data_IF_974819709310
#
_entry.id   IF_974819709310
#
_cell.length_a   1.000
_cell.length_b   1.000
_cell.length_c   1.000
_cell.angle_alpha   90.00
_cell.angle_beta   90.00
_cell.angle_gamma   90.00
#
_symmetry.space_group_name_H-M   'P 1'
#
loop_
_entity.id
_entity.type
_entity.pdbx_description
1 polymer ?
#
# COMPACT_ATOMS: atom_id res chain seq x y z
N UNK A 1 -11.32 0.98 -14.27
CA UNK A 1 -10.60 1.99 -13.91
C UNK A 1 -11.92 1.80 -12.35
N UNK A 2 -11.28 2.28 -11.22
CA UNK A 2 -12.54 2.55 -10.34
C UNK A 2 -13.10 4.11 -10.32
N UNK A 3 -14.03 4.63 -10.27
CA UNK A 3 -14.59 5.95 -9.99
C UNK A 3 -14.14 6.50 -9.09
N UNK A 4 -13.89 8.26 -9.09
CA UNK A 4 -13.23 8.46 -8.07
C UNK A 4 -13.76 10.09 -8.37
N UNK A 5 -13.78 10.83 -7.11
CA UNK A 5 -13.99 11.96 -6.86
C UNK A 5 -13.15 12.48 -6.06
N UNK A 6 -12.78 14.61 -6.22
CA UNK A 6 -11.76 15.09 -5.13
C UNK A 6 -13.18 16.12 -4.61
N UNK A 7 -13.06 15.89 -3.47
CA UNK A 7 -13.83 16.69 -2.22
C UNK A 7 -13.28 17.47 -1.20
N UNK A 8 -13.47 18.32 -0.41
CA UNK A 8 -12.96 18.87 1.07
C UNK A 8 -13.46 18.11 1.81
N UNK A 9 -13.00 17.43 3.21
CA UNK A 9 -13.18 16.87 3.72
C UNK A 9 -13.10 17.79 5.27
N UNK A 10 -13.48 17.92 5.85
CA UNK A 10 -13.65 18.56 7.31
C UNK A 10 -13.55 17.71 8.34
N UNK A 11 -12.22 17.96 9.07
CA UNK A 11 -12.20 16.99 9.94
C UNK A 11 -12.70 16.89 11.37
N UNK A 12 -13.32 18.18 11.42
CA UNK A 12 -13.76 17.98 13.07
C UNK A 12 -15.58 18.10 12.83
N UNK A 13 -16.11 18.47 11.62
CA UNK A 13 -17.37 18.25 11.21
C UNK A 13 -17.77 16.90 10.56
N UNK A 14 -16.61 16.71 9.75
CA UNK A 14 -17.22 15.64 9.05
C UNK A 14 -18.16 15.61 7.71
N UNK A 15 -18.21 16.97 7.47
CA UNK A 15 -19.06 17.61 6.80
C UNK A 15 -17.96 17.41 4.69
N UNK A 16 -18.88 17.40 3.95
CA UNK A 16 -18.07 17.26 2.95
C UNK A 16 -18.06 18.18 1.97
N UNK A 17 -17.49 19.07 1.19
CA UNK A 17 -17.55 20.40 0.29
C UNK A 17 -16.91 19.26 -1.18
N UNK A 18 -17.49 20.18 -2.08
CA UNK A 18 -17.05 20.17 -4.25
C UNK A 18 -16.14 20.49 -3.99
N UNK A 19 -15.05 19.75 -4.72
CA UNK A 19 -13.80 20.35 -4.96
C UNK A 19 -13.35 22.01 -5.44
N UNK A 20 -14.35 22.45 -6.32
CA UNK A 20 -14.28 23.91 -6.78
C UNK A 20 -14.52 24.39 -5.20
N UNK A 21 -15.02 24.35 -4.04
CA UNK A 21 -15.17 24.93 -2.71
C UNK A 21 -14.49 25.24 -1.90
N UNK A 22 -13.14 24.00 -2.39
CA UNK A 22 -12.06 23.78 -1.10
C UNK A 22 -11.17 24.51 -0.78
N UNK A 23 -10.97 25.58 -1.42
CA UNK A 23 -10.05 27.02 -1.64
C UNK A 23 -10.31 28.12 -0.78
N UNK A 24 -11.82 27.93 -0.74
CA UNK A 24 -12.69 28.92 -0.01
C UNK A 24 -12.62 29.01 1.52
N UNK A 25 -12.39 27.57 2.14
CA UNK A 25 -12.13 27.62 3.71
C UNK A 25 -11.10 26.64 4.17
N UNK A 26 -10.32 27.13 4.54
CA UNK A 26 -9.45 25.94 5.13
C UNK A 26 -9.01 25.32 6.17
N UNK A 27 -10.56 24.86 6.79
CA UNK A 27 -10.46 24.25 7.52
C UNK A 27 -11.01 22.63 6.86
N UNK A 28 -11.15 22.78 5.10
CA UNK A 28 -11.39 21.45 4.59
C UNK A 28 -10.54 21.28 4.14
N UNK A 29 -10.19 20.04 4.04
CA UNK A 29 -8.70 19.34 3.65
C UNK A 29 -8.95 18.77 2.28
N UNK A 30 -8.55 18.87 1.39
CA UNK A 30 -8.61 17.92 -0.13
C UNK A 30 -8.76 16.33 -0.13
N UNK A 31 -9.26 15.54 -0.37
CA UNK A 31 -9.53 13.98 -0.36
C UNK A 31 -10.08 13.65 -1.67
N UNK A 32 -9.65 12.41 -1.95
CA UNK A 32 -9.78 11.53 -3.33
C UNK A 32 -10.91 10.41 -2.25
N UNK A 33 -12.22 10.44 -2.99
CA UNK A 33 -13.46 9.47 -2.28
C UNK A 33 -13.07 8.90 -3.74
N UNK A 34 -13.00 6.89 -3.48
CA UNK A 34 -12.88 5.72 -4.34
C UNK A 34 -14.38 5.23 -4.03
N UNK A 35 -14.53 4.90 -5.57
CA UNK A 35 -16.19 4.14 -5.56
C UNK A 35 -15.27 2.33 -6.00
N UNK A 36 -16.68 1.72 -6.17
CA UNK A 36 -16.74 0.71 -6.59
C UNK A 36 -16.85 0.81 -7.55
N UNK A 37 -15.55 -0.66 -8.60
CA UNK A 37 -15.65 -0.20 -10.15
C UNK A 37 -16.66 -1.82 -10.36
N UNK A 38 -17.09 -2.16 -11.38
CA UNK A 38 -18.01 -3.13 -11.44
C UNK A 38 -17.45 -4.76 -11.22
N UNK A 39 -16.11 -5.03 -11.63
CA UNK A 39 -15.08 -6.25 -10.99
C UNK A 39 -14.87 -6.18 -9.75
N UNK A 40 -14.99 -5.17 -8.62
CA UNK A 40 -14.48 -4.83 -7.74
C UNK A 40 -15.50 -5.91 -6.19
N UNK A 41 -14.94 -6.56 -5.47
CA UNK A 41 -15.63 -6.79 -4.53
C UNK A 41 -16.55 -6.21 -3.74
N UNK A 42 -17.87 -6.32 -3.52
CA UNK A 42 -18.83 -5.37 -2.58
C UNK A 42 -18.45 -4.63 -1.57
N UNK A 43 -16.73 -5.41 -0.89
CA UNK A 43 -16.46 -4.38 0.45
C UNK A 43 -15.14 -3.67 0.29
N UNK A 44 -14.60 -3.78 -1.08
CA UNK A 44 -13.46 -2.76 -1.52
C UNK A 44 -13.21 -1.45 -0.51
N UNK A 45 -13.91 -0.93 -0.48
CA UNK A 45 -14.04 0.36 0.52
C UNK A 45 -13.50 0.13 1.97
N UNK A 46 -14.14 -0.68 2.63
CA UNK A 46 -13.70 -1.25 3.59
C UNK A 46 -12.44 -2.27 3.80
N UNK A 47 -12.22 -2.93 2.39
CA UNK A 47 -11.20 -3.29 2.26
C UNK A 47 -9.88 -2.88 1.90
N UNK A 48 -9.49 -2.03 1.33
CA UNK A 48 -8.69 -0.20 1.42
C UNK A 48 -8.48 0.47 2.48
N UNK A 49 -9.29 0.50 3.02
CA UNK A 49 -9.01 1.17 4.54
C UNK A 49 -8.51 0.20 5.19
N UNK A 50 -8.90 -0.94 5.26
CA UNK A 50 -7.76 -2.00 6.24
C UNK A 50 -6.48 -1.77 6.12
N UNK A 51 -6.03 -2.05 4.60
CA UNK A 51 -5.34 -2.36 4.16
C UNK A 51 -4.55 -0.94 4.47
N UNK A 52 -5.30 0.39 4.57
CA UNK A 52 -4.42 1.56 4.94
C UNK A 52 -4.16 1.40 6.28
N UNK A 53 -4.59 1.11 7.19
CA UNK A 53 -4.46 1.26 8.44
C UNK A 53 -3.09 -0.23 8.62
N UNK A 54 -2.83 -1.12 8.28
CA UNK A 54 -2.44 -2.21 7.89
C UNK A 54 -1.16 -1.68 7.65
N UNK A 55 -0.65 -1.03 6.46
CA UNK A 55 0.23 -0.23 5.92
C UNK A 55 1.22 0.62 6.96
N UNK A 56 -0.33 1.47 7.18
CA UNK A 56 0.71 2.56 8.63
C UNK A 56 1.12 1.70 10.28
N UNK A 57 0.86 0.67 10.48
CA UNK A 57 1.02 -0.34 11.23
C UNK A 57 2.13 -0.39 10.98
N UNK A 58 2.62 -1.24 9.57
CA UNK A 58 3.76 -1.80 9.16
C UNK A 58 5.24 -0.63 9.55
N UNK A 59 4.62 0.66 9.24
CA UNK A 59 5.72 1.83 9.07
C UNK A 59 5.73 2.53 7.76
N UNK A 60 4.61 1.91 6.88
CA UNK A 60 4.35 2.16 5.61
C UNK A 60 4.17 3.82 5.31
N UNK A 61 4.86 4.93 5.40
CA UNK A 61 4.26 6.18 5.42
C UNK A 61 2.68 6.50 4.05
N UNK A 62 1.97 6.90 5.21
CA UNK A 62 0.48 6.75 4.34
C UNK A 62 -0.15 8.28 4.39
N UNK A 63 -1.00 8.93 3.42
CA UNK A 63 -1.45 10.08 4.00
C UNK A 63 -2.86 9.58 5.21
N UNK A 64 -3.80 10.70 5.53
CA UNK A 64 -4.55 10.41 6.29
C UNK A 64 -5.64 9.72 5.74
N UNK A 65 -6.42 8.30 5.98
CA UNK A 65 -7.43 7.48 5.50
C UNK A 65 -8.40 7.23 5.96
N UNK A 66 -10.03 7.65 5.73
CA UNK A 66 -10.96 7.59 6.43
C UNK A 66 -12.17 6.44 5.78
N UNK A 67 -12.84 5.86 6.36
CA UNK A 67 -13.99 4.95 5.79
C UNK A 67 -15.12 6.15 5.52
N UNK A 68 -15.62 6.43 4.43
CA UNK A 68 -17.06 6.99 4.57
C UNK A 68 -18.24 6.77 4.46
N UNK A 69 -19.29 6.58 5.58
CA UNK A 69 -20.40 6.39 5.87
C UNK A 69 -21.52 6.95 4.51
N UNK A 70 -21.48 6.00 3.76
CA UNK A 70 -22.86 6.47 3.15
C UNK A 70 -24.28 6.25 3.36
N UNK A 71 -25.52 6.66 2.99
CA UNK A 71 -26.59 6.41 3.61
C UNK A 71 -26.84 5.06 3.65
N UNK A 72 -26.68 4.73 2.22
CA UNK A 72 -26.42 2.80 2.22
C UNK A 72 -24.94 2.25 2.18
N UNK A 73 -24.57 0.80 2.34
CA UNK A 73 -23.84 -0.24 1.80
C UNK A 73 -22.80 0.43 2.39
N UNK A 74 -21.92 -0.51 2.28
CA UNK A 74 -20.15 -0.49 3.38
C UNK A 74 -19.54 0.28 3.38
N UNK A 75 -19.52 1.37 2.64
CA UNK A 75 -19.03 2.73 2.76
C UNK A 75 -17.96 2.94 1.69
N UNK A 76 -17.10 3.97 1.92
CA UNK A 76 -16.20 4.72 0.37
C UNK A 76 -14.71 4.83 0.92
N UNK A 77 -14.01 4.11 0.56
CA UNK A 77 -12.78 4.92 0.71
C UNK A 77 -12.10 6.41 0.79
N UNK A 78 -11.72 7.07 1.47
CA UNK A 78 -11.04 8.44 1.16
C UNK A 78 -9.91 8.39 1.60
N UNK A 79 -9.15 9.33 0.88
CA UNK A 79 -7.82 9.65 1.53
C UNK A 79 -7.49 10.90 0.99
N UNK A 80 -6.54 11.23 2.23
CA UNK A 80 -5.78 12.62 1.79
C UNK A 80 -5.23 13.25 0.87
N UNK A 81 -5.36 14.05 -0.04
CA UNK A 81 -4.85 14.01 -1.01
C UNK A 81 -2.86 14.73 -0.55
N UNK A 82 -1.95 13.87 -0.94
CA UNK A 82 -0.69 14.39 -0.49
C UNK A 82 0.29 15.56 -1.62
N UNK A 83 -0.45 15.66 -2.98
CA UNK A 83 0.14 16.38 -3.34
C UNK A 83 -0.83 17.83 -3.53
N UNK A 84 -1.41 18.02 -2.48
CA UNK A 84 -1.62 19.72 -1.99
C UNK A 84 -1.08 20.13 -0.56
N UNK A 85 -1.52 21.54 -0.37
CA UNK A 85 -0.65 21.82 0.63
C UNK A 85 -1.33 23.59 0.84
N UNK A 86 -1.15 24.06 2.32
CA UNK A 86 -1.96 25.42 2.12
C UNK A 86 -1.23 26.28 1.37
N UNK A 87 0.09 26.08 1.01
CA UNK A 87 0.50 27.05 -0.34
C UNK A 87 0.59 26.55 -1.90
N UNK A 88 -0.46 25.78 -2.25
CA UNK A 88 -0.96 25.11 -3.09
C UNK A 88 -0.32 23.60 -3.47
N UNK A 89 -0.26 23.60 -5.05
CA UNK A 89 -0.22 22.28 -5.41
C UNK A 89 1.26 21.54 -5.57
N UNK A 90 1.40 20.32 -5.11
CA UNK A 90 2.67 20.19 -5.14
C UNK A 90 3.32 19.39 -6.35
N UNK A 91 4.36 19.46 -6.96
CA UNK A 91 4.91 18.40 -8.17
C UNK A 91 4.72 17.14 -7.72
N UNK A 92 4.54 16.51 -8.62
CA UNK A 92 4.57 14.80 -8.64
C UNK A 92 4.52 14.18 -9.71
N UNK A 93 5.75 13.21 -9.68
CA UNK A 93 6.12 12.25 -11.23
C UNK A 93 5.72 11.26 -10.57
N UNK A 94 5.46 10.68 -11.69
CA UNK A 94 5.08 8.83 -11.32
C UNK A 94 6.41 8.44 -11.74
N UNK A 95 6.91 6.98 -11.45
CA UNK A 95 8.18 6.15 -11.88
C UNK A 95 7.88 6.27 -13.20
N UNK A 96 6.43 5.65 -13.50
CA UNK A 96 6.44 5.54 -15.17
C UNK A 96 7.30 6.61 -15.93
N UNK A 97 6.50 7.81 -15.53
CA UNK A 97 6.47 9.28 -15.86
C UNK A 97 8.00 9.55 -16.55
N UNK A 98 8.50 9.28 -15.28
CA UNK A 98 10.34 9.89 -15.31
C UNK A 98 11.31 8.86 -15.90
N UNK A 99 11.02 7.81 -15.97
CA UNK A 99 11.76 6.75 -17.01
C UNK A 99 10.99 6.18 -18.07
N UNK A 100 9.87 7.04 -18.39
CA UNK A 100 9.02 6.86 -19.20
C UNK A 100 8.51 5.61 -19.74
N UNK A 101 8.56 4.62 -18.79
CA UNK A 101 8.08 3.13 -18.57
C UNK A 101 6.91 3.28 -18.97
N UNK A 102 6.44 2.29 -20.21
CA UNK A 102 5.21 1.53 -20.03
C UNK A 102 4.59 1.26 -18.57
N UNK A 103 3.53 1.63 -18.17
CA UNK A 103 2.69 1.06 -17.14
C UNK A 103 1.88 -0.19 -17.74
N UNK A 104 1.51 -0.31 -18.76
CA UNK A 104 0.69 -1.59 -19.26
C UNK A 104 1.74 -2.65 -20.04
N UNK A 105 2.41 -3.14 -19.61
CA UNK A 105 4.00 -3.92 -19.62
C UNK A 105 5.32 -3.47 -18.58
N UNK A 106 5.02 -4.36 -17.70
CA UNK A 106 6.40 -5.20 -16.95
C UNK A 106 7.43 -5.01 -17.17
N UNK A 107 7.98 -3.46 -17.25
CA UNK A 107 9.37 -3.14 -17.96
C UNK A 107 10.46 -2.74 -16.85
N UNK A 108 9.97 -2.49 -15.29
CA UNK A 108 10.46 -1.78 -14.44
C UNK A 108 10.71 -2.90 -13.39
N UNK A 109 11.62 -3.33 -12.42
CA UNK A 109 11.65 -4.20 -11.00
C UNK A 109 11.70 -3.24 -10.22
N UNK A 110 11.79 -3.66 -8.71
CA UNK A 110 11.94 -2.73 -7.64
C UNK A 110 13.31 -2.63 -7.33
N UNK A 111 14.59 -2.94 -8.10
CA UNK A 111 15.72 -2.99 -8.05
C UNK A 111 16.04 -1.05 -8.90
N UNK A 112 15.26 -1.67 -10.26
CA UNK A 112 15.27 0.20 -10.87
C UNK A 112 14.16 1.41 -10.04
N UNK A 113 13.50 0.94 -8.89
CA UNK A 113 12.49 1.74 -8.36
C UNK A 113 13.44 2.29 -7.46
N UNK A 114 14.36 1.48 -6.08
CA UNK A 114 15.11 1.73 -5.62
C UNK A 114 16.49 2.42 -5.98
N UNK A 115 16.75 2.26 -7.11
CA UNK A 115 18.32 3.06 -7.53
C UNK A 115 17.48 4.59 -8.01
N UNK A 116 16.37 4.06 -8.74
CA UNK A 116 15.82 5.73 -8.85
C UNK A 116 15.21 6.47 -8.12
N UNK A 117 14.96 6.16 -6.74
CA UNK A 117 14.93 6.61 -5.79
C UNK A 117 15.73 7.38 -4.96
N UNK A 118 17.07 6.61 -4.85
CA UNK A 118 18.56 6.88 -4.61
C UNK A 118 18.85 8.12 -5.07
N UNK A 119 18.99 7.85 -6.64
CA UNK A 119 19.46 8.97 -7.35
C UNK A 119 18.48 10.74 -7.00
N UNK A 120 17.34 10.11 -7.20
CA UNK A 120 16.94 11.36 -7.49
C UNK A 120 16.81 12.17 -6.07
N UNK A 121 16.91 11.65 -5.14
CA UNK A 121 16.40 12.16 -3.70
C UNK A 121 17.93 12.42 -3.10
N UNK A 122 18.72 11.54 -3.13
CA UNK A 122 20.25 11.06 -2.30
C UNK A 122 19.86 11.31 -0.90
N UNK A 123 18.86 10.52 -0.59
CA UNK A 123 18.54 10.27 0.83
C UNK A 123 18.31 8.77 1.15
N UNK A 124 19.35 8.15 2.00
CA UNK A 124 18.85 6.55 2.11
C UNK A 124 17.62 6.37 2.73
N UNK A 125 16.98 7.02 3.63
CA UNK A 125 16.20 7.21 4.48
C UNK A 125 14.68 6.58 3.84
N UNK A 126 14.36 7.61 2.28
CA UNK A 126 13.81 7.40 1.15
C UNK A 126 14.29 6.06 0.29
N UNK A 127 14.97 5.40 0.09
CA UNK A 127 15.81 4.36 0.11
C UNK A 127 14.66 3.23 0.82
N UNK A 128 15.19 3.12 1.82
CA UNK A 128 14.36 2.35 2.86
C UNK A 128 12.93 2.38 3.25
N UNK A 129 12.29 3.42 2.76
CA UNK A 129 11.11 4.00 2.95
C UNK A 129 10.16 3.16 1.61
N UNK A 130 10.85 3.47 0.38
CA UNK A 130 10.36 2.55 -1.00
C UNK A 130 10.99 0.73 -0.80
N UNK A 131 12.31 0.66 0.17
CA UNK A 131 11.73 -0.98 0.61
C UNK A 131 10.48 -1.11 1.50
N UNK A 132 10.67 -0.81 1.91
CA UNK A 132 9.44 -1.47 3.47
C UNK A 132 8.34 -1.32 2.18
N UNK A 133 8.01 -0.30 1.42
CA UNK A 133 6.69 -0.02 0.48
C UNK A 133 6.32 -1.56 -0.07
N UNK A 134 7.48 -2.06 -0.78
CA UNK A 134 7.97 -3.56 -1.56
C UNK A 134 7.72 -4.61 -0.64
N UNK A 135 8.17 -4.91 0.46
CA UNK A 135 8.07 -5.68 1.45
C UNK A 135 6.95 -5.25 1.93
N UNK A 136 5.72 -4.89 1.88
CA UNK A 136 4.53 -4.59 2.05
C UNK A 136 3.81 -5.09 1.15
N UNK A 137 4.05 -4.77 -0.36
CA UNK A 137 3.29 -5.11 -1.16
C UNK A 137 3.55 -6.69 -1.76
N UNK A 138 5.00 -7.06 -1.38
CA UNK A 138 4.97 -9.17 -1.11
C UNK A 138 4.51 -9.53 0.17
N UNK A 139 4.19 -9.14 1.15
CA UNK A 139 3.77 -9.90 2.15
C UNK A 139 2.30 -9.12 2.64
N UNK A 140 1.53 -8.15 1.79
CA UNK A 140 0.48 -8.10 2.31
C UNK A 140 -0.22 -8.69 0.60
N UNK A 141 0.40 -9.25 -0.76
CA UNK A 141 -0.12 -9.84 -1.57
C UNK A 141 -0.85 -8.22 -2.35
N UNK A 142 -0.31 -7.28 -2.35
CA UNK A 142 -0.32 -6.59 -3.67
C UNK A 142 0.38 -6.60 -4.62
N UNK A 143 -0.32 -7.02 -6.09
CA UNK A 143 0.35 -7.15 -6.84
C UNK A 143 0.28 -5.94 -8.10
N UNK A 144 -1.01 -5.26 -7.89
CA UNK A 144 -1.19 -3.96 -8.73
C UNK A 144 0.37 -2.93 -8.33
N UNK A 145 0.96 -3.05 -8.03
CA UNK A 145 2.32 -2.61 -7.91
C UNK A 145 3.35 -1.87 -9.00
N UNK A 146 2.56 -1.74 -9.78
CA UNK A 146 3.10 -1.06 -11.03
C UNK A 146 3.98 0.34 -11.30
N UNK A 147 5.05 0.66 -11.98
CA UNK A 147 5.50 1.58 -12.23
C UNK A 147 4.73 3.10 -12.03
N UNK A 148 3.41 3.37 -12.20
CA UNK A 148 2.58 4.33 -11.77
C UNK A 148 2.15 4.90 -10.46
N UNK A 149 2.35 3.50 -9.52
CA UNK A 149 1.52 3.97 -8.15
C UNK A 149 2.87 3.78 -7.32
N UNK A 150 4.34 4.33 -8.20
CA UNK A 150 4.83 4.60 -7.27
C UNK A 150 5.46 5.94 -7.82
N UNK A 151 5.37 7.52 -6.92
CA UNK A 151 5.62 8.60 -7.80
C UNK A 151 6.50 9.34 -6.33
N UNK A 152 6.98 10.31 -6.61
CA UNK A 152 8.18 11.51 -6.11
C UNK A 152 7.36 12.94 -6.02
N UNK A 153 7.45 13.37 -5.22
CA UNK A 153 7.18 15.01 -5.14
C UNK A 153 8.28 15.55 -4.50
N UNK A 154 8.22 16.91 -5.84
CA UNK A 154 9.34 17.81 -5.48
C UNK A 154 8.67 18.92 -4.67
N UNK A 155 9.22 19.46 -3.71
CA UNK A 155 9.33 20.74 -3.27
C UNK A 155 9.12 21.73 -3.95
N UNK A 156 9.16 22.86 -3.18
CA UNK A 156 8.96 24.78 -3.81
C UNK A 156 10.61 24.95 -4.13
N UNK A 157 11.44 23.92 -3.50
CA UNK A 157 13.17 24.42 -3.67
C UNK A 157 13.56 23.45 -4.36
N UNK A 158 12.97 22.37 -4.96
CA UNK A 158 13.40 21.82 -6.19
C UNK A 158 13.88 19.97 -5.33
N UNK A 159 13.63 19.70 -3.90
CA UNK A 159 13.83 19.04 -3.29
C UNK A 159 13.29 17.63 -3.50
N UNK A 160 13.47 16.26 -3.89
CA UNK A 160 12.86 15.21 -4.43
C UNK A 160 12.54 14.00 -3.14
N UNK A 161 11.33 13.89 -2.55
CA UNK A 161 10.95 12.39 -2.06
C UNK A 161 10.27 11.55 -2.86
N UNK A 162 9.97 10.53 -2.19
CA UNK A 162 8.40 9.75 -2.73
C UNK A 162 7.15 10.61 -2.00
N UNK A 163 6.54 10.09 -2.37
CA UNK A 163 4.91 10.29 -2.21
C UNK A 163 4.94 9.45 -0.96
N UNK A 164 3.56 9.86 0.05
CA UNK A 164 3.37 8.77 0.62
C UNK A 164 2.97 7.44 -0.31
N UNK A 165 2.47 6.43 -0.03
CA UNK A 165 2.02 4.92 -0.28
C UNK A 165 0.35 5.46 -1.03
N UNK A 166 -0.01 4.68 -2.02
CA UNK A 166 -1.32 5.00 -2.36
C UNK A 166 -1.78 3.98 -3.01
N UNK A 167 -3.22 3.82 -3.75
CA UNK A 167 -3.55 2.45 -4.63
C UNK A 167 -3.27 1.03 -3.99
N UNK A 168 -3.16 1.30 -2.10
CA UNK A 168 -2.50 -0.48 -1.93
C UNK A 168 -3.89 -1.17 -1.50
N UNK A 169 -3.91 -2.18 -1.64
CA UNK A 169 -5.12 -3.21 -1.89
C UNK A 169 -4.65 -4.21 -2.05
N UNK A 170 -5.59 -5.38 -1.89
CA UNK A 170 -5.02 -6.61 -2.11
C UNK A 170 -5.41 -6.80 -4.06
N UNK A 171 -4.13 -7.85 -4.35
CA UNK A 171 -4.30 -7.69 -5.86
C UNK A 171 -3.62 -8.76 -6.29
N UNK A 172 -4.49 -10.01 -7.05
CA UNK A 172 -4.16 -10.73 -7.51
C UNK A 172 -2.68 -10.54 -8.97
N UNK A 173 -3.01 -9.62 -8.99
CA UNK A 173 -2.00 -8.87 -10.25
C UNK A 173 -2.39 -9.93 -11.62
N UNK A 174 -1.10 -9.36 -12.43
CA UNK A 174 -1.80 -9.93 -14.30
C UNK A 174 -0.70 -11.42 -13.85
N UNK A 175 -1.52 -12.55 -14.34
CA UNK A 175 -1.37 -13.76 -14.45
C UNK A 175 -0.72 -13.76 -13.05
N UNK A 176 -1.07 -13.43 -11.75
CA UNK A 176 -1.07 -14.06 -10.74
C UNK A 176 0.57 -13.62 -10.36
N UNK A 177 0.93 -12.50 -10.79
CA UNK A 177 2.57 -11.81 -10.48
C UNK A 177 2.26 -10.71 -10.20
N UNK A 178 3.39 -9.97 -9.62
CA UNK A 178 3.76 -8.77 -9.40
C UNK A 178 4.04 -8.05 -10.57
N UNK A 179 3.61 -6.63 -11.13
CA UNK A 179 3.55 -5.65 -11.77
C UNK A 179 5.57 -5.31 -11.62
N UNK A 180 5.93 -5.10 -10.80
CA UNK A 180 7.94 -4.85 -10.30
C UNK A 180 8.54 -6.30 -9.57
N UNK A 181 8.93 -7.17 -10.62
CA UNK A 181 9.97 -8.06 -9.86
C UNK A 181 10.65 -7.90 -8.48
N UNK A 182 10.76 -8.72 -7.93
CA UNK A 182 11.57 -8.46 -6.83
C UNK A 182 12.53 -9.69 -7.14
N UNK A 183 14.09 -8.98 -7.16
CA UNK A 183 15.31 -9.81 -7.55
C UNK A 183 15.17 -11.01 -8.81
N UNK A 184 14.17 -10.66 -9.50
CA UNK A 184 13.67 -11.51 -10.81
C UNK A 184 12.70 -12.38 -10.64
N UNK A 185 11.92 -12.26 -9.08
CA UNK A 185 11.22 -13.13 -9.13
C UNK A 185 9.66 -12.36 -8.80
N UNK A 186 8.82 -13.01 -9.49
CA UNK A 186 7.14 -12.08 -9.69
C UNK A 186 5.71 -12.30 -9.20
N UNK A 187 5.79 -14.10 -9.34
CA UNK A 187 4.52 -14.23 -8.87
C UNK A 187 4.47 -14.85 -7.72
N UNK A 188 5.77 -15.57 -7.05
CA UNK A 188 5.83 -16.05 -5.22
C UNK A 188 6.69 -15.32 -4.60
N UNK A 189 7.58 -13.99 -4.51
CA UNK A 189 8.55 -13.49 -3.97
C UNK A 189 8.72 -14.11 -2.05
N UNK A 190 9.02 -14.17 -2.06
CA UNK A 190 9.43 -14.46 -0.01
C UNK A 190 10.70 -13.76 0.01
N UNK A 191 11.18 -14.26 1.59
CA UNK A 191 12.11 -13.62 2.31
C UNK A 191 13.93 -13.63 1.62
N UNK A 192 13.86 -15.13 0.93
CA UNK A 192 15.12 -14.95 0.14
C UNK A 192 15.20 -13.62 -1.15
N UNK A 193 13.84 -13.55 -1.85
CA UNK A 193 13.84 -12.73 -3.23
C UNK A 193 14.02 -10.93 -2.04
N UNK A 194 13.35 -10.87 -0.94
CA UNK A 194 13.49 -9.62 -0.26
C UNK A 194 14.97 -9.19 -0.03
N UNK A 195 15.75 -10.39 0.94
CA UNK A 195 16.93 -9.90 1.24
C UNK A 195 17.75 -9.89 0.14
N UNK A 196 17.60 -10.36 -0.81
CA UNK A 196 18.63 -10.53 -2.34
C UNK A 196 18.46 -8.98 -3.06
N UNK A 197 17.13 -8.82 -2.94
CA UNK A 197 16.99 -7.39 -3.56
C UNK A 197 17.16 -6.31 -2.87
N UNK A 198 17.36 -6.30 -1.07
CA UNK A 198 17.88 -5.24 -0.56
C UNK A 198 19.60 -5.42 -0.40
N UNK A 199 20.22 -6.55 -0.44
CA UNK A 199 21.48 -6.64 -0.95
C UNK A 199 22.29 -5.70 -2.04
N UNK A 200 21.40 -6.06 -3.64
CA UNK A 200 21.69 -5.51 -4.53
C UNK A 200 21.17 -4.04 -5.14
N UNK A 201 20.49 -3.72 -3.69
CA UNK A 201 19.80 -2.14 -4.35
C UNK A 201 21.09 -1.61 -3.23
N UNK A 202 21.84 -2.66 -2.33
CA UNK A 202 22.46 -1.66 -1.17
C UNK A 202 21.68 -0.56 0.08
N UNK A 203 20.92 -1.32 0.65
CA UNK A 203 19.55 -1.51 1.73
C UNK A 203 20.99 -2.03 2.40
N UNK A 204 20.84 -1.41 3.80
CA UNK A 204 21.29 -2.37 4.84
C UNK A 204 20.88 -3.56 5.07
N UNK A 205 21.76 -4.80 5.34
CA UNK A 205 20.32 -5.62 6.26
C UNK A 205 19.86 -5.36 7.29
N UNK A 206 20.08 -5.07 8.42
CA UNK A 206 19.58 -4.71 9.69
C UNK A 206 18.30 -3.80 9.32
N UNK A 207 18.56 -2.90 8.54
CA UNK A 207 17.11 -1.86 8.20
C UNK A 207 16.51 -2.72 7.23
N UNK A 208 16.43 -3.88 6.62
CA UNK A 208 16.00 -4.90 5.44
C UNK A 208 15.40 -5.29 6.60
N UNK A 209 16.20 -6.68 7.14
CA UNK A 209 15.53 -7.00 8.43
C UNK A 209 14.31 -6.28 9.56
N UNK A 210 14.32 -5.59 9.90
CA UNK A 210 13.35 -4.16 10.49
C UNK A 210 12.25 -4.13 10.06
N UNK A 211 12.61 -3.74 8.61
CA UNK A 211 11.49 -3.09 8.15
C UNK A 211 10.56 -5.04 7.54
N UNK A 212 11.28 -6.08 7.65
CA UNK A 212 10.47 -6.86 6.77
C UNK A 212 9.59 -7.46 8.16
N UNK A 213 10.59 -7.98 9.48
CA UNK A 213 9.61 -7.74 10.70
C UNK A 213 9.03 -7.08 10.70
N UNK A 214 8.43 -5.51 10.81
CA UNK A 214 7.05 -4.84 10.87
C UNK A 214 6.43 -4.97 10.16
N UNK A 215 6.53 -5.31 9.05
CA UNK A 215 5.70 -5.57 7.67
C UNK A 215 4.79 -6.83 8.12
N UNK A 216 5.79 -7.55 8.85
CA UNK A 216 5.07 -9.01 9.00
C UNK A 216 4.38 -9.23 9.99
N UNK A 217 4.72 -8.42 11.17
CA UNK A 217 3.68 -8.47 12.27
C UNK A 217 2.26 -7.45 12.07
N UNK A 218 2.95 -6.89 11.34
CA UNK A 218 1.38 -6.32 10.72
C UNK A 218 0.72 -6.61 9.93
N UNK A 219 0.67 -7.46 8.97
CA UNK A 219 0.23 -8.40 8.32
C UNK A 219 -0.68 -9.46 8.98
N UNK A 220 0.42 -10.06 10.19
CA UNK A 220 -0.26 -11.33 10.96
C UNK A 220 -1.60 -10.18 11.55
N UNK A 221 -1.45 -9.54 11.66
CA UNK A 221 -2.94 -8.30 12.66
C UNK A 221 -3.96 -7.88 11.78
N UNK A 222 -4.19 -8.46 10.71
CA UNK A 222 -5.24 -8.59 9.32
C UNK A 222 -6.56 -8.57 10.38
N UNK A 223 -6.71 -9.50 10.76
CA UNK A 223 -8.12 -9.71 11.28
C UNK A 223 -8.64 -8.08 12.28
N UNK A 224 -7.60 -7.81 12.81
CA UNK A 224 -7.86 -6.42 13.64
C UNK A 224 -7.97 -5.72 12.84
N UNK A 225 -7.46 -4.72 11.41
CA UNK A 225 -7.79 -4.15 10.86
C UNK A 225 -9.01 -3.92 10.06
N UNK A 226 -9.27 -5.51 9.59
CA UNK A 226 -10.58 -5.76 8.94
C UNK A 226 -11.66 -5.52 9.84
N UNK A 227 -11.75 -6.21 11.12
CA UNK A 227 -12.86 -5.64 12.08
C UNK A 227 -13.22 -3.95 12.03
N UNK A 228 -11.51 -3.22 12.25
CA UNK A 228 -11.82 -1.98 12.10
C UNK A 228 -12.42 -1.21 11.55
N UNK A 229 -11.87 -1.62 10.06
CA UNK A 229 -13.07 -1.56 8.96
C UNK A 229 -14.20 -1.94 8.60
N UNK A 230 -14.59 -2.80 9.46
CA UNK A 230 -16.17 -3.74 9.29
C UNK A 230 -16.53 -4.26 8.20
N UNK A 231 -15.31 -5.02 7.79
CA UNK A 231 -15.16 -6.00 6.63
C UNK A 231 -16.26 -7.12 7.51
N UNK A 232 -16.73 -7.87 6.78
CA UNK A 232 -17.36 -9.03 6.71
C UNK A 232 -16.70 -10.16 7.67
N UNK A 233 -17.08 -11.21 8.47
CA UNK A 233 -16.40 -12.42 8.72
C UNK A 233 -15.72 -13.12 7.62
N UNK A 234 -16.64 -13.27 6.86
CA UNK A 234 -16.20 -14.28 5.16
C UNK A 234 -15.57 -13.50 4.70
N UNK A 235 -15.26 -12.36 4.25
CA UNK A 235 -14.20 -11.46 3.41
C UNK A 235 -12.70 -10.94 4.11
N UNK A 236 -13.23 -11.27 5.73
CA UNK A 236 -11.54 -10.93 6.49
C UNK A 236 -11.01 -12.43 6.45
N UNK A 237 -11.84 -13.90 7.04
CA UNK A 237 -11.43 -15.06 7.15
C UNK A 237 -10.58 -15.16 5.47
N UNK A 238 -11.41 -14.94 4.66
CA UNK A 238 -10.64 -15.45 3.03
C UNK A 238 -9.46 -14.64 2.86
N UNK A 239 -9.41 -13.44 3.06
CA UNK A 239 -7.86 -12.53 2.90
C UNK A 239 -7.04 -13.09 4.06
N UNK A 240 -7.42 -13.24 5.40
CA UNK A 240 -6.77 -13.93 6.83
C UNK A 240 -5.89 -15.26 5.98
N UNK A 241 -6.65 -16.26 5.59
CA UNK A 241 -6.09 -17.21 4.52
C UNK A 241 -5.18 -17.14 3.99
N UNK A 242 -5.51 -15.98 3.54
CA UNK A 242 -4.43 -15.90 2.17
C UNK A 242 -3.47 -15.58 2.80
N UNK A 243 -2.73 -13.94 3.11
CA UNK A 243 -2.04 -13.11 3.96
C UNK A 243 -1.63 -14.18 5.20
N UNK A 244 -1.72 -14.91 5.96
CA UNK A 244 -1.74 -15.74 7.42
C UNK A 244 -1.41 -17.13 7.30
N UNK A 245 -2.42 -17.65 6.29
CA UNK A 245 -2.80 -18.97 6.32
C UNK A 245 -1.46 -20.23 5.35
N UNK A 246 -0.39 -19.30 4.50
CA UNK A 246 0.61 -20.01 4.05
C UNK A 246 1.96 -20.72 4.97
N UNK A 247 1.59 -20.08 6.15
CA UNK A 247 2.48 -20.06 6.91
C UNK A 247 2.56 -20.87 7.84
N UNK A 248 1.86 -20.93 8.63
CA UNK A 248 1.56 -22.68 9.74
C UNK A 248 2.30 -23.68 9.69
N UNK A 249 3.48 -23.99 9.84
CA UNK A 249 3.98 -25.77 10.14
C UNK A 249 2.82 -26.80 10.75
N UNK A 250 2.06 -26.95 9.60
CA UNK A 250 1.23 -28.21 10.17
C UNK A 250 2.08 -29.02 11.54
N UNK A 251 1.39 -28.73 13.11
CA UNK A 251 2.32 -29.75 13.90
C UNK A 251 2.43 -31.49 13.20
N UNK A 252 3.48 -31.87 12.77
CA UNK A 252 3.89 -33.23 12.80
C UNK A 252 2.57 -34.46 13.39
N UNK A 253 2.29 -35.10 12.25
CA UNK A 253 1.05 -35.89 13.09
C UNK A 253 2.04 -37.07 13.16
N UNK A 254 2.77 -36.59 14.82
CA UNK A 254 3.86 -37.84 14.83
C UNK A 254 4.16 -37.50 16.30
N UNK A 255 2.91 -37.03 16.90
CA UNK A 255 3.58 -37.56 18.85
C UNK A 255 2.31 -38.55 19.18
N UNK A 256 3.02 -39.86 19.79
CA UNK A 256 2.25 -40.80 20.25
C UNK A 256 1.13 -40.21 21.31
N UNK A 257 0.35 -40.67 21.35
CA UNK A 257 -0.45 -41.09 22.79
C UNK A 257 0.25 -42.48 23.27
N UNK A 258 0.57 -42.64 24.62
CA UNK A 258 0.76 -43.87 25.05
C UNK A 258 -0.54 -44.49 25.21
N UNK A 259 -0.41 -46.00 24.63
CA UNK A 259 -1.78 -46.92 25.30
C UNK A 259 -1.48 -47.08 26.76
N UNK A 260 -2.57 -46.67 27.56
CA UNK A 260 -2.65 -47.46 28.68
C UNK A 260 -4.15 -48.27 28.70
N UNK A 261 -3.56 -49.71 28.87
CA UNK A 261 -4.19 -51.08 29.25
C UNK A 261 -5.70 -51.18 29.03
#
# INVERSE_FOLDING_TARGET
MRPKVVVGFNPDSGLLLPDSSIAADPRYVPHIVKFKADSDPLEIGPEEYAYSLMARAAGVEMPMTRLLKGKHGVGYFAVERFDRSPVGRRHVHTLSGLLHADHRIPSVDYGTLLKATRQLTRDERYVKQMFRRMVFNVLARNRDDHAKNHAFLMDQVGNWQPTPAYDITFSNGPGGEHNLTIAGEGRNPGLAHIMAEAKSSGVKQLDAEEAYEAVREAVGRWPEFAADAGLSDRRSAELNFILNGRGSAQPNPGENHPVTR
#
